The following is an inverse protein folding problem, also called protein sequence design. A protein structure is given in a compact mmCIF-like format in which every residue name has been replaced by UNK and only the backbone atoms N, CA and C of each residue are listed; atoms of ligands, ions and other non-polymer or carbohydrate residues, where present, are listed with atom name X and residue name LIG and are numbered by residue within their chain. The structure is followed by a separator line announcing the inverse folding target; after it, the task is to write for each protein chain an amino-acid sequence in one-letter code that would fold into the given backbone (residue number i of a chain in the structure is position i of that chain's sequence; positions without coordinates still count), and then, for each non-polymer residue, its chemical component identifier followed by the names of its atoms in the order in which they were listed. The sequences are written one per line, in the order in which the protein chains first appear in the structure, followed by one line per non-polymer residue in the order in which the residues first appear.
data_IF_664755905825
#
_entry.id   IF_664755905825
#
_cell.length_a   1.000
_cell.length_b   1.000
_cell.length_c   1.000
_cell.angle_alpha   90.00
_cell.angle_beta   90.00
_cell.angle_gamma   90.00
#
_symmetry.space_group_name_H-M   'P 1'
#
loop_
_entity.id
_entity.type
_entity.pdbx_description
1 polymer ?
#
# COMPACT_ATOMS: atom_id res chain seq x y z
N UNK A 1 -9.21 22.30 -5.97
CA UNK A 1 -10.59 21.58 -6.08
C UNK A 1 -10.15 20.05 -5.44
N UNK A 2 -10.88 19.27 -4.60
CA UNK A 2 -10.07 18.14 -4.11
C UNK A 2 -11.29 16.77 -4.76
N UNK A 3 -10.20 16.16 -5.48
CA UNK A 3 -11.11 14.92 -6.68
C UNK A 3 -10.75 13.65 -6.30
N UNK A 4 -11.00 12.46 -6.13
CA UNK A 4 -10.98 11.35 -6.33
C UNK A 4 -10.76 11.02 -7.82
N UNK A 5 -9.64 10.89 -8.40
CA UNK A 5 -9.09 10.52 -10.09
C UNK A 5 -9.63 9.43 -10.43
N UNK A 6 -9.52 8.42 -9.80
CA UNK A 6 -9.48 6.97 -10.08
C UNK A 6 -9.10 5.98 -8.87
N UNK A 7 -9.77 4.85 -9.74
CA UNK A 7 -9.67 3.32 -8.03
C UNK A 7 -8.88 2.48 -9.07
N UNK A 8 -8.05 1.78 -8.30
CA UNK A 8 -7.03 0.92 -9.07
C UNK A 8 -7.09 -0.48 -7.97
N UNK A 9 -7.18 -1.41 -8.69
CA UNK A 9 -6.85 -2.77 -7.84
C UNK A 9 -6.11 -3.55 -8.49
N UNK A 10 -5.12 -4.20 -7.32
CA UNK A 10 -3.79 -5.39 -7.52
C UNK A 10 -3.96 -5.90 -6.83
N UNK A 11 -3.14 -7.32 -6.96
CA UNK A 11 -3.03 -8.41 -5.95
C UNK A 11 -1.17 -8.19 -5.56
N UNK A 12 -1.41 -8.34 -4.07
CA UNK A 12 -0.20 -7.76 -3.30
C UNK A 12 0.53 -9.24 -3.18
N UNK A 13 0.39 -10.31 -3.81
CA UNK A 13 1.02 -11.80 -2.79
C UNK A 13 2.71 -11.37 -3.30
N UNK A 14 3.59 -11.63 -1.70
CA UNK A 14 4.84 -11.47 -1.76
C UNK A 14 5.99 -12.04 -2.97
N UNK A 15 5.10 -13.23 -3.31
CA UNK A 15 5.99 -13.81 -4.43
C UNK A 15 6.61 -12.62 -5.61
N UNK A 16 5.43 -12.03 -6.35
CA UNK A 16 5.66 -10.86 -7.22
C UNK A 16 6.54 -10.27 -6.71
N UNK A 17 6.69 -9.65 -5.37
CA UNK A 17 8.42 -8.75 -5.36
C UNK A 17 9.18 -9.81 -5.25
N UNK A 18 9.44 -10.87 -4.66
CA UNK A 18 10.25 -11.83 -4.86
C UNK A 18 10.73 -11.84 -6.23
N UNK A 19 10.12 -12.28 -7.10
CA UNK A 19 10.29 -12.14 -8.27
C UNK A 19 10.76 -11.30 -9.01
N UNK A 20 10.87 -9.20 -8.93
CA UNK A 20 11.36 -8.76 -9.16
C UNK A 20 12.52 -8.54 -8.87
N UNK A 21 12.75 -8.21 -6.83
CA UNK A 21 13.62 -8.68 -6.59
C UNK A 21 15.22 -9.74 -6.76
N UNK A 22 14.77 -10.81 -7.28
CA UNK A 22 15.82 -11.20 -8.12
C UNK A 22 15.84 -11.80 -9.39
N UNK A 23 15.67 -10.72 -9.87
CA UNK A 23 15.37 -10.49 -11.62
C UNK A 23 14.68 -12.26 -12.41
N UNK A 24 13.55 -12.18 -11.91
CA UNK A 24 13.07 -13.14 -12.29
C UNK A 24 11.87 -12.62 -13.02
N UNK A 25 11.52 -11.54 -13.56
CA UNK A 25 10.41 -11.34 -14.02
C UNK A 25 10.09 -11.30 -15.98
N UNK A 26 11.25 -11.68 -16.13
CA UNK A 26 11.14 -12.23 -17.39
C UNK A 26 11.03 -13.82 -17.63
N UNK A 27 11.02 -14.80 -16.42
CA UNK A 27 10.71 -16.04 -16.73
C UNK A 27 9.44 -16.61 -16.90
N UNK A 28 9.24 -17.49 -17.61
CA UNK A 28 8.33 -18.01 -18.55
C UNK A 28 7.18 -18.28 -17.72
N UNK A 29 7.10 -18.52 -16.01
CA UNK A 29 5.83 -18.66 -14.94
C UNK A 29 5.42 -17.17 -15.00
N UNK A 30 6.65 -15.84 -14.74
CA UNK A 30 6.00 -14.84 -14.59
C UNK A 30 5.99 -13.72 -15.63
N UNK A 31 6.27 -13.89 -16.74
CA UNK A 31 5.91 -13.42 -18.03
C UNK A 31 5.02 -12.79 -17.72
N UNK A 32 3.66 -13.84 -17.83
CA UNK A 32 2.26 -12.78 -17.98
C UNK A 32 1.74 -12.34 -17.02
N UNK A 33 2.78 -12.43 -15.95
CA UNK A 33 1.58 -11.24 -14.97
C UNK A 33 2.66 -10.42 -15.06
N UNK A 34 4.10 -10.31 -15.21
CA UNK A 34 4.50 -8.44 -15.60
C UNK A 34 4.13 -7.84 -17.23
N UNK A 35 4.08 -8.81 -18.25
CA UNK A 35 3.30 -8.24 -19.32
C UNK A 35 2.04 -7.51 -18.70
N UNK A 36 1.23 -8.25 -18.11
CA UNK A 36 0.06 -7.32 -17.49
C UNK A 36 0.07 -6.24 -17.00
N UNK A 37 0.99 -5.62 -16.09
CA UNK A 37 1.39 -4.71 -15.47
C UNK A 37 1.32 -3.19 -16.02
N UNK A 38 1.80 -3.41 -17.80
CA UNK A 38 2.62 -2.76 -18.68
C UNK A 38 1.94 -1.72 -18.92
N UNK A 39 0.46 -1.98 -19.10
CA UNK A 39 -0.41 -0.46 -19.04
C UNK A 39 -0.90 0.19 -18.07
N UNK A 40 -0.93 -0.40 -16.56
CA UNK A 40 -1.30 0.06 -15.23
C UNK A 40 -0.47 0.78 -15.04
N UNK A 41 1.56 0.40 -15.54
CA UNK A 41 2.63 1.31 -15.27
C UNK A 41 2.45 2.54 -16.02
N UNK A 42 1.74 2.14 -17.33
CA UNK A 42 2.17 3.23 -18.61
C UNK A 42 1.00 4.33 -17.89
N UNK A 43 -0.06 3.89 -17.25
CA UNK A 43 -1.21 4.91 -17.09
C UNK A 43 -1.20 5.22 -15.81
N UNK A 44 -0.48 4.76 -14.83
CA UNK A 44 0.10 5.75 -13.62
C UNK A 44 1.41 6.98 -13.89
N UNK A 45 1.86 6.53 -15.14
CA UNK A 45 3.00 7.82 -15.41
C UNK A 45 1.88 9.14 -15.83
N UNK A 46 1.29 8.88 -16.92
CA UNK A 46 -0.05 9.54 -17.37
C UNK A 46 -1.04 10.40 -15.99
N UNK A 47 -1.01 9.62 -14.79
CA UNK A 47 -2.36 10.02 -14.11
C UNK A 47 -1.57 9.92 -12.79
N UNK A 48 -0.10 10.64 -12.50
CA UNK A 48 -0.22 10.68 -11.18
C UNK A 48 -0.78 11.14 -10.14
N UNK A 49 -1.35 10.76 -9.50
CA UNK A 49 -1.42 11.40 -7.78
C UNK A 49 -1.40 12.13 -7.01
N UNK A 50 -1.73 13.02 -6.43
CA UNK A 50 -1.04 14.28 -5.51
C UNK A 50 -1.08 12.76 -4.15
N UNK A 51 -2.04 11.99 -3.85
CA UNK A 51 -2.25 11.10 -2.98
C UNK A 51 -2.45 9.88 -3.25
N UNK A 52 -2.01 8.36 -2.67
CA UNK A 52 -2.45 7.21 -3.01
C UNK A 52 -2.88 6.82 -1.69
N UNK A 53 -4.36 6.86 -1.36
CA UNK A 53 -5.03 6.12 -0.21
C UNK A 53 -4.92 4.62 -0.33
N UNK A 54 -3.88 3.84 -0.10
CA UNK A 54 -3.79 2.76 -0.32
C UNK A 54 -4.73 1.69 0.90
N UNK A 55 -5.63 0.97 0.27
CA UNK A 55 -6.30 0.26 1.49
C UNK A 55 -5.73 -1.34 1.19
N UNK A 56 -5.44 -2.40 2.89
CA UNK A 56 -4.63 -3.60 2.40
C UNK A 56 -4.55 -3.50 4.09
N UNK A 57 -4.07 -5.28 4.08
CA UNK A 57 -4.38 -5.81 5.13
C UNK A 57 -3.02 -6.14 5.72
N UNK A 58 -2.32 -6.02 6.92
CA UNK A 58 -1.27 -6.56 7.62
C UNK A 58 -1.71 -7.98 7.65
N UNK A 59 -0.22 -8.28 7.28
CA UNK A 59 -0.20 -9.93 7.63
C UNK A 59 0.68 -10.68 8.86
N UNK A 60 0.07 -9.99 9.50
CA UNK A 60 0.82 -10.11 11.25
C UNK A 60 1.96 -9.85 10.99
N UNK A 61 2.24 -8.94 10.84
CA UNK A 61 3.46 -8.18 10.62
C UNK A 61 3.87 -6.93 11.55
N UNK A 62 2.95 -6.13 11.59
CA UNK A 62 3.23 -5.01 12.44
C UNK A 62 1.51 -5.44 13.17
N UNK A 63 0.96 -5.69 12.90
CA UNK A 63 -0.03 -6.20 13.78
C UNK A 63 0.11 -7.71 14.50
N UNK A 64 0.62 -7.81 16.12
CA UNK A 64 0.08 -8.82 16.30
C UNK A 64 -0.98 -9.44 16.76
N UNK A 65 -0.96 -10.63 17.48
CA UNK A 65 -1.93 -10.90 18.37
C UNK A 65 -2.38 -10.47 19.59
N UNK A 66 -1.83 -9.44 19.76
CA UNK A 66 -1.96 -8.61 21.38
C UNK A 66 -2.93 -7.28 21.03
N UNK A 67 -3.09 -6.83 19.35
CA UNK A 67 -3.76 -6.17 18.87
C UNK A 67 -3.91 -6.03 17.39
N UNK A 68 -5.88 -6.07 17.17
CA UNK A 68 -6.49 -6.66 16.16
C UNK A 68 -7.46 -5.56 15.82
N UNK A 69 -6.87 -4.67 15.31
CA UNK A 69 -7.96 -3.48 15.16
C UNK A 69 -8.94 -4.13 13.63
N UNK A 70 -10.12 -3.54 13.49
CA UNK A 70 -11.25 -3.85 12.69
C UNK A 70 -10.67 -2.91 11.05
N UNK A 71 -10.49 -1.49 11.71
CA UNK A 71 -9.73 -0.61 10.90
C UNK A 71 -8.05 0.62 11.49
N UNK A 72 -7.37 0.10 11.14
CA UNK A 72 -6.13 0.86 11.34
C UNK A 72 -5.56 2.20 10.50
N UNK A 73 -5.72 3.30 10.70
CA UNK A 73 -5.41 4.47 10.08
C UNK A 73 -4.07 4.81 10.04
N UNK A 74 -2.64 4.82 9.00
CA UNK A 74 -1.68 5.09 9.07
C UNK A 74 -2.01 6.94 9.42
N UNK A 75 -0.84 7.82 9.73
CA UNK A 75 -1.30 9.02 9.99
C UNK A 75 0.47 9.19 9.98
N UNK A 76 1.59 8.48 9.98
CA UNK A 76 3.03 9.31 10.00
C UNK A 76 3.12 10.03 8.79
N UNK A 77 4.21 10.36 9.29
CA UNK A 77 4.94 11.21 8.16
C UNK A 77 6.10 10.28 7.21
N UNK A 78 5.94 9.39 7.19
CA UNK A 78 7.20 8.04 6.70
C UNK A 78 6.65 7.05 7.38
N UNK A 79 6.43 5.62 6.06
CA UNK A 79 6.61 4.25 6.49
C UNK A 79 7.37 3.41 6.20
N UNK A 80 8.33 2.77 7.09
CA UNK A 80 9.17 1.95 6.71
C UNK A 80 8.81 0.62 5.92
N UNK A 81 9.72 0.01 5.18
CA UNK A 81 9.74 -1.45 4.86
C UNK A 81 9.32 -1.95 6.06
N UNK A 82 8.45 -3.12 6.38
CA UNK A 82 8.79 -3.70 7.55
C UNK A 82 9.42 -5.16 7.05
N UNK A 83 9.96 -5.66 8.30
CA UNK A 83 11.12 -6.97 7.84
C UNK A 83 9.60 -8.23 8.42
N UNK A 84 10.04 -9.11 7.15
CA UNK A 84 8.62 -9.88 7.19
C UNK A 84 9.32 -11.39 7.49
N UNK A 85 10.58 -11.13 8.22
CA UNK A 85 11.74 -12.48 8.59
C UNK A 85 12.84 -12.40 7.47
N UNK A 86 12.69 -11.74 6.34
CA UNK A 86 13.52 -11.84 5.16
C UNK A 86 15.03 -10.67 5.31
N UNK A 87 14.60 -9.81 6.22
CA UNK A 87 15.32 -8.34 5.86
C UNK A 87 14.30 -7.53 5.53
N UNK A 88 13.94 -6.19 5.59
CA UNK A 88 13.11 -5.53 4.96
C UNK A 88 13.64 -5.40 3.69
N UNK A 89 12.39 -5.52 2.78
CA UNK A 89 12.84 -5.40 1.05
C UNK A 89 13.30 -4.27 0.55
N UNK A 90 14.38 -4.40 -0.38
CA UNK A 90 14.63 -3.09 -0.55
C UNK A 90 15.01 -2.10 -1.64
N UNK A 91 13.44 -1.69 -1.41
CA UNK A 91 12.64 -0.64 -1.86
C UNK A 91 12.81 0.61 -0.86
N UNK A 92 12.43 1.59 -1.45
CA UNK A 92 12.17 3.15 -0.63
C UNK A 92 11.24 3.51 0.42
N UNK A 93 11.00 3.73 1.56
CA UNK A 93 10.13 4.06 2.55
C UNK A 93 8.82 4.81 1.79
N UNK A 94 8.15 4.68 2.33
CA UNK A 94 6.47 5.28 2.20
C UNK A 94 6.77 6.47 2.53
N UNK A 95 6.09 8.04 1.82
CA UNK A 95 5.98 9.22 2.52
C UNK A 95 4.17 9.01 2.79
N UNK A 96 4.24 9.57 3.96
CA UNK A 96 2.35 9.88 4.53
C UNK A 96 2.35 11.15 3.81
N UNK A 97 0.81 10.94 4.22
CA UNK A 97 0.57 13.11 3.97
C UNK A 97 -0.71 13.06 5.19
N UNK A 98 -0.40 13.29 6.94
CA UNK A 98 -0.68 13.55 7.44
C UNK A 98 -1.71 14.27 8.21
N UNK A 99 -1.96 15.61 7.07
CA UNK A 99 -3.08 16.09 7.34
C UNK A 99 -4.30 15.97 6.35
N UNK A 100 -4.00 15.16 5.42
CA UNK A 100 -5.15 14.02 4.63
C UNK A 100 -5.56 12.87 5.55
N UNK A 101 -4.62 12.19 6.41
CA UNK A 101 -4.76 11.32 7.06
C UNK A 101 -5.90 11.84 8.87
N UNK A 102 -5.35 13.10 9.04
CA UNK A 102 -6.16 13.64 10.12
C UNK A 102 -7.62 14.07 9.99
N UNK A 103 -7.65 14.73 8.50
CA UNK A 103 -9.12 15.03 7.83
C UNK A 103 -10.08 13.76 7.85
N UNK A 104 -9.45 12.69 7.63
CA UNK A 104 -10.23 11.35 6.78
C UNK A 104 -11.21 11.27 8.45
N UNK A 105 -9.89 11.02 9.05
CA UNK A 105 -10.05 10.30 10.65
C UNK A 105 -11.40 11.19 11.25
N UNK A 106 -11.25 11.97 11.36
CA UNK A 106 -11.77 13.56 12.24
C UNK A 106 -13.34 13.09 11.40
N UNK A 107 -13.38 12.70 10.00
CA UNK A 107 -14.91 12.65 9.20
C UNK A 107 -15.64 11.52 9.40
N UNK A 108 -14.70 10.30 9.44
CA UNK A 108 -15.45 9.16 9.67
C UNK A 108 -15.61 8.69 10.94
N UNK A 109 -14.59 9.54 11.81
CA UNK A 109 -15.29 9.46 13.15
C UNK A 109 -16.17 9.89 13.76
N UNK A 110 -17.12 10.99 13.23
CA UNK A 110 -18.29 11.58 13.04
C UNK A 110 -18.99 10.83 12.24
N UNK A 111 -18.57 9.96 11.81
CA UNK A 111 -19.90 8.83 10.74
C UNK A 111 -19.73 7.55 11.98
N UNK A 112 -19.83 7.67 12.67
CA UNK A 112 -19.45 6.33 13.47
C UNK A 112 -18.71 5.22 13.64
N UNK A 113 -17.70 5.23 13.16
CA UNK A 113 -16.21 4.50 12.92
C UNK A 113 -15.59 4.66 13.83
N UNK A 114 -15.60 3.41 14.76
CA UNK A 114 -13.70 3.36 15.46
C UNK A 114 -12.99 2.94 14.29
N UNK A 115 -12.44 4.13 15.14
CA UNK A 115 -10.38 4.10 14.24
C UNK A 115 -9.42 3.49 15.20
N UNK A 116 -8.54 2.37 14.74
CA UNK A 116 -7.50 2.10 15.49
C UNK A 116 -5.92 3.93 14.76
N UNK A 117 -5.43 4.52 15.23
CA UNK A 117 -4.88 5.50 14.48
C UNK A 117 -3.33 4.67 15.00
N UNK A 118 -2.56 4.85 14.14
CA UNK A 118 -1.11 4.24 13.78
C UNK A 118 -0.60 5.12 13.28
#
# INVERSE_FOLDING_TARGET
MARITASVYTSHVPAIGAAIDHGKSAEPYWKKVFDGYEFSKRWMQENTPDVVFLVYNDHATAFSLEIIPTFALGTATEFVVADEGWGPRPVPGVIGHPELAAHIAQHVIQQDFDLTIV
#
